data_IF_332046913890
#
_entry.id   IF_332046913890
#
_cell.length_a   1.000
_cell.length_b   1.000
_cell.length_c   1.000
_cell.angle_alpha   90.00
_cell.angle_beta   90.00
_cell.angle_gamma   90.00
#
_symmetry.space_group_name_H-M   'P 1'
#
loop_
_entity.id
_entity.type
_entity.pdbx_description
1 polymer ?
#
# COMPACT_ATOMS: atom_id res chain seq x y z
N UNK A 1 -17.06 -7.01 2.85
CA UNK A 1 -18.59 -7.20 2.92
C UNK A 1 -18.51 -8.56 3.31
N UNK A 2 -19.01 -9.00 4.87
CA UNK A 2 -18.99 -10.26 5.08
C UNK A 2 -20.35 -10.22 5.70
N UNK A 3 -21.36 -11.50 5.62
CA UNK A 3 -21.93 -11.71 6.42
C UNK A 3 -22.32 -13.31 6.61
N UNK A 4 -22.27 -13.26 7.97
CA UNK A 4 -22.10 -14.45 8.80
C UNK A 4 -23.16 -14.95 9.30
N UNK A 5 -24.23 -15.90 9.34
CA UNK A 5 -25.88 -16.38 9.38
C UNK A 5 -25.65 -17.20 10.53
N UNK A 6 -26.09 -16.70 12.21
CA UNK A 6 -26.21 -17.30 13.02
C UNK A 6 -25.14 -16.98 14.56
N UNK A 7 -25.36 -17.97 15.36
CA UNK A 7 -24.92 -16.51 16.42
C UNK A 7 -23.61 -16.84 17.65
N UNK A 8 -22.84 -17.14 16.87
CA UNK A 8 -21.39 -17.13 17.35
C UNK A 8 -20.38 -16.34 16.80
N UNK A 9 -20.14 -14.84 17.27
CA UNK A 9 -19.28 -14.04 16.54
C UNK A 9 -17.90 -14.31 16.48
N UNK A 10 -17.26 -14.57 15.20
CA UNK A 10 -15.68 -14.85 14.99
C UNK A 10 -15.19 -13.43 15.15
N UNK A 11 -14.23 -13.51 15.76
CA UNK A 11 -12.97 -12.62 15.68
C UNK A 11 -11.61 -13.27 15.12
N UNK A 12 -11.49 -13.08 14.12
CA UNK A 12 -10.34 -13.52 13.01
C UNK A 12 -9.23 -11.95 12.81
N UNK A 13 -8.60 -12.17 13.87
CA UNK A 13 -7.22 -11.04 13.96
C UNK A 13 -5.80 -11.79 13.16
N UNK A 14 -5.61 -11.82 11.92
CA UNK A 14 -4.35 -12.28 11.32
C UNK A 14 -3.63 -11.41 10.90
N UNK A 15 -2.37 -10.91 12.47
CA UNK A 15 -1.32 -10.02 12.00
C UNK A 15 -0.28 -10.77 11.65
N UNK A 16 0.37 -10.23 11.02
CA UNK A 16 1.80 -10.71 10.89
C UNK A 16 2.76 -9.28 10.75
N UNK A 17 3.77 -9.24 11.96
CA UNK A 17 4.42 -8.14 12.37
C UNK A 17 5.22 -7.49 11.46
N UNK A 18 5.35 -6.20 11.23
CA UNK A 18 6.38 -5.57 10.14
C UNK A 18 7.69 -5.74 10.35
N UNK A 19 8.89 -6.31 8.96
CA UNK A 19 10.16 -6.70 9.80
C UNK A 19 10.53 -8.02 8.31
N UNK A 20 9.51 -8.84 8.24
CA UNK A 20 9.07 -9.67 7.27
C UNK A 20 9.01 -8.96 5.57
N UNK A 21 9.99 -9.89 4.66
CA UNK A 21 9.47 -9.16 3.48
C UNK A 21 8.70 -9.51 2.90
N UNK A 22 7.50 -10.74 3.78
CA UNK A 22 6.08 -11.22 3.46
C UNK A 22 5.33 -10.68 4.44
N UNK A 23 5.08 -9.28 5.19
CA UNK A 23 4.33 -8.74 5.75
C UNK A 23 2.92 -8.15 5.38
N UNK A 24 1.77 -8.56 5.86
CA UNK A 24 0.61 -9.03 5.35
C UNK A 24 -0.14 -8.27 6.86
N UNK A 25 -1.30 -7.54 6.42
CA UNK A 25 -1.97 -6.81 7.28
C UNK A 25 -3.36 -7.10 7.13
N UNK A 26 -4.26 -7.59 7.85
CA UNK A 26 -5.75 -7.62 7.93
C UNK A 26 -6.42 -6.99 8.78
N UNK A 27 -6.84 -5.75 8.90
CA UNK A 27 -7.85 -4.89 9.29
C UNK A 27 -9.05 -4.79 9.21
N UNK A 28 -9.71 -5.08 10.29
CA UNK A 28 -10.95 -4.82 10.57
C UNK A 28 -11.43 -3.56 11.04
N UNK A 29 -12.42 -3.32 9.68
CA UNK A 29 -12.11 -1.40 10.83
C UNK A 29 -13.97 -1.10 10.97
N UNK A 30 -14.60 -2.24 10.49
CA UNK A 30 -16.17 -2.13 11.00
C UNK A 30 -16.82 -3.85 11.25
N UNK A 31 -18.28 -3.31 12.70
CA UNK A 31 -18.30 -4.87 13.07
C UNK A 31 -19.99 -4.40 13.07
N UNK A 32 -20.98 -4.81 12.48
CA UNK A 32 -21.83 -4.80 12.73
C UNK A 32 -23.15 -5.96 13.17
N UNK A 33 -23.98 -5.97 14.28
CA UNK A 33 -24.65 -7.24 14.55
C UNK A 33 -25.84 -6.98 15.28
N UNK A 34 -26.80 -7.09 15.42
CA UNK A 34 -27.85 -7.31 16.38
C UNK A 34 -28.22 -5.46 16.38
N UNK A 35 -29.60 -5.45 17.52
CA UNK A 35 -30.26 -4.26 17.26
C UNK A 35 -30.75 -4.28 18.98
N UNK A 36 -30.98 -5.73 19.16
CA UNK A 36 -31.87 -5.69 20.61
C UNK A 36 -30.82 -6.75 21.44
N UNK A 37 -30.88 -6.52 22.95
CA UNK A 37 -30.58 -6.89 23.89
C UNK A 37 -30.40 -8.52 24.15
N UNK A 38 -31.88 -8.61 23.47
CA UNK A 38 -32.36 -10.49 24.17
C UNK A 38 -32.67 -10.60 22.62
N UNK A 39 -32.77 -10.62 21.59
CA UNK A 39 -32.49 -11.07 20.08
C UNK A 39 -31.60 -11.15 19.73
N UNK A 40 -31.27 -12.44 19.47
CA UNK A 40 -30.19 -13.31 18.77
C UNK A 40 -30.15 -12.65 17.17
N UNK A 41 -29.18 -11.88 16.86
CA UNK A 41 -28.83 -11.24 15.38
C UNK A 41 -29.03 -12.97 14.50
N UNK A 42 -29.91 -12.70 12.99
CA UNK A 42 -29.99 -13.44 11.94
C UNK A 42 -28.24 -13.81 11.33
N UNK A 43 -27.92 -12.47 11.35
CA UNK A 43 -26.38 -11.95 10.73
C UNK A 43 -25.33 -11.18 11.57
N UNK A 44 -24.01 -11.49 11.04
CA UNK A 44 -23.45 -10.01 11.44
C UNK A 44 -22.44 -9.98 10.53
N UNK A 45 -22.58 -8.72 9.98
CA UNK A 45 -21.78 -8.01 9.02
C UNK A 45 -19.98 -7.52 9.45
N UNK A 46 -19.17 -7.57 8.88
CA UNK A 46 -17.74 -6.84 9.16
C UNK A 46 -17.02 -6.63 7.81
N UNK A 47 -16.20 -5.53 7.48
CA UNK A 47 -15.08 -5.43 6.86
C UNK A 47 -13.88 -4.52 7.09
N UNK A 48 -13.34 -4.51 6.06
CA UNK A 48 -12.03 -4.01 6.33
C UNK A 48 -10.99 -4.33 5.03
N UNK A 49 -9.26 -4.15 4.98
CA UNK A 49 -8.38 -4.01 4.62
C UNK A 49 -7.46 -4.87 4.24
N UNK A 50 -7.08 -5.21 3.19
CA UNK A 50 -6.18 -6.07 3.37
C UNK A 50 -4.97 -5.22 2.29
N UNK A 51 -3.67 -5.66 3.20
CA UNK A 51 -2.84 -4.61 2.92
C UNK A 51 -1.76 -6.28 2.64
N UNK A 52 -0.25 -5.66 1.44
CA UNK A 52 0.72 -6.62 1.49
C UNK A 52 1.59 -6.06 0.89
N UNK A 53 3.16 -6.39 1.60
CA UNK A 53 4.42 -5.35 0.63
C UNK A 53 4.72 -6.10 -0.87
N UNK A 54 3.85 -7.35 -1.24
CA UNK A 54 4.06 -7.70 -2.82
C UNK A 54 2.16 -7.91 -3.32
N UNK A 55 2.30 -7.88 -4.52
CA UNK A 55 0.93 -8.40 -4.93
C UNK A 55 0.77 -9.91 -4.70
N UNK A 56 1.69 -10.59 -4.91
CA UNK A 56 1.46 -12.17 -4.94
C UNK A 56 1.32 -12.27 -3.22
N UNK A 57 1.68 -11.77 -2.23
CA UNK A 57 1.62 -11.94 -0.81
C UNK A 57 -0.45 -11.37 -0.63
N UNK A 58 -0.55 -10.27 -1.43
CA UNK A 58 -2.11 -10.13 -1.56
C UNK A 58 -2.87 -10.91 -1.59
N UNK A 59 -2.97 -11.46 -2.94
CA UNK A 59 -3.59 -12.30 -3.17
C UNK A 59 -3.73 -14.19 -2.42
N UNK A 60 -2.09 -14.23 -2.07
CA UNK A 60 -2.01 -15.11 -1.17
C UNK A 60 -2.93 -15.14 0.26
N UNK A 61 -2.87 -13.99 0.83
CA UNK A 61 -3.53 -13.51 1.76
C UNK A 61 -5.37 -13.12 1.47
N UNK A 62 -5.68 -13.37 0.41
CA UNK A 62 -6.98 -12.65 0.21
C UNK A 62 -7.34 -14.34 0.41
N UNK A 63 -6.63 -15.17 -0.64
CA UNK A 63 -7.22 -16.72 -0.38
C UNK A 63 -7.32 -17.50 0.63
N UNK A 64 -6.35 -16.72 1.70
CA UNK A 64 -6.24 -17.69 3.40
C UNK A 64 -7.05 -16.85 3.77
N UNK A 65 -7.70 -15.56 3.64
CA UNK A 65 -9.01 -15.16 4.44
C UNK A 65 -9.97 -15.83 3.94
N UNK A 66 -10.21 -16.13 3.13
CA UNK A 66 -11.68 -16.59 2.45
C UNK A 66 -12.06 -18.42 3.00
N UNK A 67 -10.49 -19.00 3.09
CA UNK A 67 -10.64 -20.12 3.74
C UNK A 67 -10.95 -20.45 4.98
N UNK A 68 -10.27 -19.17 5.58
CA UNK A 68 -10.60 -19.00 7.20
C UNK A 68 -11.87 -18.85 7.33
N UNK A 69 -12.32 -17.77 7.13
CA UNK A 69 -14.16 -17.33 6.75
C UNK A 69 -14.65 -18.48 6.69
N UNK A 70 -14.67 -19.12 6.05
CA UNK A 70 -15.39 -20.37 5.53
C UNK A 70 -15.37 -21.22 6.42
N UNK A 71 -14.31 -21.62 6.94
CA UNK A 71 -13.73 -22.60 7.66
C UNK A 71 -14.44 -22.85 9.38
N UNK A 72 -14.67 -21.20 9.21
CA UNK A 72 -14.91 -20.60 11.25
C UNK A 72 -16.58 -20.29 10.89
N UNK A 73 -17.36 -20.05 10.08
CA UNK A 73 -18.48 -20.08 9.53
C UNK A 73 -19.31 -21.83 9.79
N UNK A 74 -18.63 -23.01 8.80
CA UNK A 74 -18.88 -24.26 9.07
C UNK A 74 -19.14 -24.84 10.63
N UNK A 75 -17.62 -23.99 11.28
CA UNK A 75 -17.83 -25.26 12.48
C UNK A 75 -18.86 -24.66 13.39
N UNK A 76 -19.65 -23.50 13.01
CA UNK A 76 -20.63 -22.94 13.90
C UNK A 76 -22.27 -23.50 12.88
N UNK A 77 -22.14 -23.86 11.96
CA UNK A 77 -23.43 -24.23 11.10
C UNK A 77 -23.59 -22.57 10.31
N UNK A 78 -23.12 -22.02 10.36
CA UNK A 78 -23.05 -20.73 9.35
C UNK A 78 -22.62 -20.79 8.35
N UNK A 79 -23.52 -20.09 7.58
CA UNK A 79 -22.67 -19.30 6.38
C UNK A 79 -22.06 -18.11 6.29
N UNK A 80 -20.96 -17.90 5.38
CA UNK A 80 -20.17 -16.80 4.77
C UNK A 80 -19.98 -16.05 3.44
N UNK A 81 -20.57 -14.82 3.41
CA UNK A 81 -20.83 -14.23 1.82
C UNK A 81 -19.52 -13.53 1.85
N UNK A 82 -18.40 -13.49 1.18
CA UNK A 82 -17.51 -12.57 1.06
C UNK A 82 -17.24 -11.94 -0.41
N UNK A 83 -17.72 -10.27 -0.07
CA UNK A 83 -17.10 -9.52 -1.13
C UNK A 83 -16.03 -8.71 -1.29
N UNK A 84 -15.28 -8.84 -2.01
CA UNK A 84 -13.95 -8.04 -1.97
C UNK A 84 -14.32 -6.96 -3.54
N UNK A 85 -15.14 -6.13 -3.68
CA UNK A 85 -15.31 -5.20 -4.63
C UNK A 85 -14.23 -4.77 -5.61
N UNK A 86 -14.27 -5.84 -6.35
CA UNK A 86 -13.57 -6.09 -7.48
C UNK A 86 -13.84 -4.95 -8.43
N UNK A 87 -14.93 -4.47 -8.56
CA UNK A 87 -15.25 -3.56 -9.91
C UNK A 87 -15.18 -1.88 -10.03
N UNK A 88 -15.58 -1.95 -8.58
CA UNK A 88 -15.63 -0.13 -7.76
C UNK A 88 -14.14 -0.06 -7.44
N UNK A 89 -13.65 -1.10 -6.79
CA UNK A 89 -12.17 -0.62 -5.74
C UNK A 89 -11.14 -1.78 -6.19
N UNK A 90 -10.60 -1.87 -7.33
CA UNK A 90 -9.82 -3.30 -7.47
C UNK A 90 -8.69 -3.53 -6.34
N UNK A 91 -8.31 -4.48 -6.42
CA UNK A 91 -6.87 -4.67 -5.20
C UNK A 91 -5.68 -3.72 -5.86
N UNK A 92 -5.29 -3.00 -4.77
CA UNK A 92 -4.12 -2.11 -5.37
C UNK A 92 -2.86 -3.26 -5.86
N UNK A 93 -2.03 -2.95 -6.41
CA UNK A 93 -1.03 -4.02 -6.65
C UNK A 93 0.20 -3.55 -6.01
N UNK A 94 0.97 -4.24 -5.72
CA UNK A 94 2.23 -3.40 -4.83
C UNK A 94 3.22 -2.39 -5.69
N UNK A 95 3.90 -1.33 -5.03
CA UNK A 95 4.66 -0.15 -5.78
C UNK A 95 5.98 -1.39 -5.82
N UNK A 96 6.43 -1.28 -6.68
CA UNK A 96 8.07 -2.50 -6.95
C UNK A 96 8.82 -1.40 -8.38
N UNK A 97 9.35 -0.63 -7.28
CA UNK A 97 10.37 -0.18 -8.41
C UNK A 97 11.38 -0.75 -9.18
N UNK A 98 11.22 -0.65 -10.39
CA UNK A 98 12.52 -1.04 -11.27
C UNK A 98 14.09 -1.29 -10.80
N UNK A 99 14.96 -1.96 -10.51
CA UNK A 99 15.78 -2.31 -10.23
C UNK A 99 16.98 -1.39 -10.79
N UNK A 100 16.56 -1.23 -12.34
CA UNK A 100 17.73 -0.27 -12.98
C UNK A 100 17.43 1.07 -13.43
N UNK A 101 16.30 1.51 -12.75
CA UNK A 101 15.27 3.05 -12.77
C UNK A 101 15.99 3.39 -11.17
N UNK A 102 15.87 2.62 -10.33
CA UNK A 102 16.41 2.58 -8.66
C UNK A 102 17.39 2.82 -8.91
N UNK A 103 19.01 2.11 -9.77
CA UNK A 103 20.19 2.56 -9.56
C UNK A 103 20.16 3.99 -10.16
N UNK A 104 19.51 3.99 -11.80
CA UNK A 104 19.47 5.66 -12.40
C UNK A 104 19.27 6.80 -11.17
N UNK A 105 18.43 6.53 -10.58
CA UNK A 105 17.48 7.03 -9.23
C UNK A 105 19.02 7.41 -8.38
N UNK A 106 19.36 6.57 -7.79
CA UNK A 106 20.99 6.78 -6.73
C UNK A 106 21.92 7.07 -7.17
N UNK A 107 22.28 7.07 -8.47
CA UNK A 107 23.42 7.90 -9.16
C UNK A 107 23.45 9.13 -9.51
N UNK A 108 21.82 9.35 -9.81
CA UNK A 108 21.36 10.82 -10.13
C UNK A 108 21.38 11.67 -9.24
N UNK A 109 20.50 11.40 -8.41
CA UNK A 109 20.23 11.79 -7.31
C UNK A 109 21.54 12.17 -5.74
N UNK A 110 22.62 11.31 -6.46
CA UNK A 110 23.45 11.27 -5.21
C UNK A 110 24.62 12.58 -5.52
N UNK A 111 24.83 12.75 -7.68
CA UNK A 111 25.47 13.89 -8.44
C UNK A 111 24.94 15.41 -7.66
N UNK A 112 23.49 15.01 -7.89
CA UNK A 112 23.01 16.13 -7.67
C UNK A 112 22.73 16.63 -6.24
N UNK A 113 22.70 15.83 -5.22
CA UNK A 113 22.03 16.43 -3.76
C UNK A 113 22.94 16.28 -2.93
N UNK A 114 23.82 14.96 -3.58
CA UNK A 114 24.97 14.57 -2.63
C UNK A 114 24.62 13.35 -2.38
N UNK A 115 25.73 12.45 -1.78
CA UNK A 115 25.24 11.30 -1.38
C UNK A 115 24.29 10.95 -0.10
N UNK A 116 24.71 11.92 1.16
CA UNK A 116 24.23 11.96 2.17
C UNK A 116 22.84 12.22 2.10
N UNK A 117 21.97 13.05 1.09
CA UNK A 117 20.86 13.40 1.12
C UNK A 117 19.80 12.41 0.37
N UNK A 118 20.55 10.88 -0.53
CA UNK A 118 19.97 10.23 -1.10
C UNK A 118 19.83 8.83 -0.14
N UNK A 119 18.77 8.41 -0.04
CA UNK A 119 18.29 7.43 1.28
C UNK A 119 17.56 5.98 0.50
N UNK A 120 17.76 5.14 1.07
CA UNK A 120 16.96 3.72 0.69
C UNK A 120 15.41 4.75 1.04
N UNK A 121 14.41 4.81 0.67
CA UNK A 121 13.38 4.78 1.26
C UNK A 121 12.73 3.44 1.59
N UNK A 122 12.05 3.76 2.89
CA UNK A 122 11.62 3.07 3.84
C UNK A 122 9.76 2.24 3.05
N UNK A 123 9.66 0.72 3.08
CA UNK A 123 8.67 -0.25 2.85
C UNK A 123 7.45 0.52 3.50
N UNK A 124 6.43 1.00 2.86
CA UNK A 124 5.47 1.46 3.44
C UNK A 124 4.09 0.40 2.82
N UNK A 125 3.20 0.73 3.75
CA UNK A 125 1.80 -0.22 3.37
C UNK A 125 0.70 0.51 2.90
N UNK A 126 1.04 1.55 2.55
CA UNK A 126 -0.17 2.78 2.14
C UNK A 126 -0.35 2.07 0.41
N UNK A 127 -1.95 2.47 0.03
CA UNK A 127 -1.93 1.78 -1.29
C UNK A 127 -1.68 2.73 -2.23
N UNK A 128 -1.04 2.84 -3.48
CA UNK A 128 -0.75 3.83 -4.36
C UNK A 128 -1.24 3.26 -5.87
N UNK A 129 -1.84 4.39 -6.33
CA UNK A 129 -2.38 3.81 -8.07
C UNK A 129 -1.09 3.72 -8.84
N UNK A 130 -0.19 4.76 -8.68
CA UNK A 130 1.26 4.26 -9.66
C UNK A 130 1.29 2.63 -9.94
N UNK A 131 0.92 1.79 -8.65
CA UNK A 131 1.24 0.34 -9.12
C UNK A 131 0.95 -0.46 -10.52
N UNK A 132 -0.16 0.39 -10.81
CA UNK A 132 -1.01 0.29 -12.19
C UNK A 132 -0.37 0.23 -13.73
N UNK A 133 0.12 1.47 -13.24
CA UNK A 133 1.26 2.17 -13.86
C UNK A 133 2.36 0.82 -14.67
N UNK A 134 2.77 0.66 -13.16
CA UNK A 134 4.15 -0.51 -13.25
C UNK A 134 3.56 -1.68 -13.63
N UNK A 135 2.23 -2.38 -13.21
CA UNK A 135 2.31 -3.51 -14.39
C UNK A 135 2.19 -3.62 -15.30
N UNK A 136 2.56 -2.24 -16.45
CA UNK A 136 2.50 -1.87 -17.93
C UNK A 136 3.87 -1.90 -18.02
N UNK A 137 4.93 -1.18 -17.27
CA UNK A 137 6.30 -0.37 -17.90
C UNK A 137 6.59 -0.48 -16.50
N UNK A 138 8.27 -0.52 -16.94
CA UNK A 138 8.99 -0.47 -15.77
C UNK A 138 8.76 0.90 -15.35
N UNK A 139 9.32 1.26 -14.28
CA UNK A 139 8.47 2.78 -13.66
C UNK A 139 9.19 2.41 -11.99
N UNK A 140 9.45 3.78 -11.60
CA UNK A 140 9.87 4.03 -10.44
C UNK A 140 9.23 5.24 -10.00
N UNK A 141 8.60 4.98 -7.82
CA UNK A 141 8.26 5.97 -7.50
C UNK A 141 9.10 6.29 -6.52
N UNK A 142 9.78 7.36 -6.18
CA UNK A 142 10.58 8.54 -5.19
C UNK A 142 9.96 8.66 -4.56
N UNK A 143 10.26 9.39 -3.03
CA UNK A 143 9.42 10.12 -2.45
C UNK A 143 10.88 11.68 -2.15
N UNK A 144 10.28 12.60 -2.11
CA UNK A 144 11.09 14.26 -2.02
C UNK A 144 11.02 14.08 -0.36
N UNK A 145 11.95 14.31 0.64
CA UNK A 145 12.21 14.58 1.78
C UNK A 145 11.65 15.94 2.46
N UNK A 146 10.22 15.86 2.77
CA UNK A 146 9.82 17.73 3.26
C UNK A 146 9.52 17.69 4.64
N UNK A 147 10.42 16.88 5.46
CA UNK A 147 10.21 16.96 6.56
C UNK A 147 12.02 18.53 7.04
N UNK A 148 10.82 19.42 7.94
CA UNK A 148 11.60 20.54 8.52
C UNK A 148 11.02 20.79 9.55
N UNK A 149 11.79 20.67 11.05
CA UNK A 149 11.60 20.87 12.22
C UNK A 149 11.83 22.79 12.69
N UNK A 150 12.71 23.44 11.79
CA UNK A 150 12.57 25.01 12.05
C UNK A 150 11.49 25.24 11.58
N UNK A 151 10.44 24.57 10.65
CA UNK A 151 9.59 25.17 10.06
C UNK A 151 8.58 24.55 10.29
N UNK A 152 8.43 23.32 11.18
CA UNK A 152 7.71 22.75 11.92
C UNK A 152 6.74 22.05 11.09
N UNK A 153 6.94 21.72 9.84
CA UNK A 153 6.89 20.82 8.53
C UNK A 153 7.18 19.25 9.03
N UNK A 154 6.58 18.79 10.11
CA UNK A 154 7.21 17.68 10.94
C UNK A 154 5.97 15.97 10.53
N UNK A 155 4.58 17.07 10.18
CA UNK A 155 3.35 16.16 10.15
C UNK A 155 3.00 15.48 8.73
N UNK A 156 2.62 14.46 9.11
CA UNK A 156 2.91 13.32 7.88
C UNK A 156 1.52 13.87 6.95
N UNK A 157 1.27 13.50 5.35
CA UNK A 157 0.04 13.71 5.01
C UNK A 157 -0.92 13.39 5.20
N UNK A 158 -2.29 13.20 5.25
CA UNK A 158 -3.69 13.10 6.39
C UNK A 158 -3.44 13.39 7.52
N UNK A 159 -2.81 14.24 8.17
CA UNK A 159 -2.89 14.82 9.40
C UNK A 159 -3.38 15.92 8.85
N UNK A 160 -4.51 16.52 9.88
CA UNK A 160 -5.07 18.18 10.49
C UNK A 160 -3.99 19.15 10.26
N UNK A 161 -2.47 19.00 10.97
CA UNK A 161 -1.45 19.88 11.16
C UNK A 161 -0.55 19.38 10.09
N UNK A 162 -1.32 18.38 8.82
CA UNK A 162 0.23 19.04 7.54
C UNK A 162 0.28 20.42 6.69
N UNK A 163 1.28 21.06 6.94
CA UNK A 163 1.80 22.07 5.69
C UNK A 163 3.19 21.41 5.05
N UNK A 164 3.41 21.98 4.21
CA UNK A 164 4.59 21.58 3.16
C UNK A 164 5.55 22.98 3.63
N UNK A 165 6.80 22.33 3.27
CA UNK A 165 7.89 23.42 3.36
C UNK A 165 8.28 23.45 2.23
N UNK A 166 7.62 24.43 1.11
CA UNK A 166 7.89 25.30 -0.41
C UNK A 166 9.32 24.93 -0.85
N UNK A 167 10.17 25.19 -0.06
CA UNK A 167 11.53 24.97 -0.16
C UNK A 167 11.99 23.72 -0.76
N UNK A 168 11.35 22.79 -0.91
CA UNK A 168 11.83 21.63 -1.30
C UNK A 168 11.22 21.51 -2.97
N UNK A 169 9.99 22.62 -3.45
CA UNK A 169 9.67 22.57 -4.40
C UNK A 169 10.30 22.26 -5.56
N UNK A 170 11.84 23.54 -5.64
CA UNK A 170 12.64 23.44 -6.79
C UNK A 170 13.55 22.07 -7.03
N UNK A 171 14.10 21.81 -5.54
CA UNK A 171 14.43 20.11 -5.45
C UNK A 171 14.14 19.09 -6.12
N UNK A 172 12.44 18.72 -5.52
CA UNK A 172 11.81 18.09 -6.44
C UNK A 172 11.78 18.30 -7.95
N UNK A 173 11.71 19.64 -8.27
CA UNK A 173 11.64 19.27 -10.12
C UNK A 173 12.84 19.41 -10.88
N UNK A 174 13.93 20.24 -10.34
CA UNK A 174 15.23 19.48 -10.78
C UNK A 174 15.97 18.42 -10.31
N UNK A 175 15.19 17.63 -9.34
CA UNK A 175 15.75 15.98 -9.60
C UNK A 175 15.27 15.23 -10.83
N UNK A 176 13.89 15.45 -11.06
CA UNK A 176 13.08 15.08 -12.14
C UNK A 176 13.87 15.34 -13.64
N UNK A 177 13.68 16.58 -13.60
CA UNK A 177 14.43 16.97 -14.95
C UNK A 177 15.47 16.52 -14.92
N UNK A 178 16.33 16.15 -14.02
CA UNK A 178 17.88 15.55 -14.19
C UNK A 178 17.58 14.03 -14.34
N UNK A 179 16.87 13.04 -13.97
CA UNK A 179 16.16 12.24 -14.23
C UNK A 179 16.10 11.97 -15.47
N UNK A 180 14.93 12.76 -15.71
CA UNK A 180 14.75 12.28 -17.52
C UNK A 180 15.37 12.66 -18.29
N UNK A 181 16.58 14.06 -18.28
CA UNK A 181 16.96 14.26 -19.18
C UNK A 181 17.96 13.00 -19.83
N UNK A 182 19.13 12.87 -18.27
CA UNK A 182 20.17 11.95 -18.39
C UNK A 182 19.52 10.61 -18.80
N UNK A 183 18.36 10.11 -18.50
CA UNK A 183 18.02 8.70 -19.00
C UNK A 183 17.41 8.83 -20.69
N UNK A 184 17.32 10.11 -21.12
CA UNK A 184 16.87 10.11 -22.54
C UNK A 184 18.15 10.36 -23.19
N UNK A 185 19.42 11.24 -22.66
CA UNK A 185 20.70 10.88 -23.54
C UNK A 185 21.49 9.64 -23.85
N UNK A 186 21.13 8.95 -22.49
CA UNK A 186 21.83 7.70 -22.34
C UNK A 186 21.40 6.61 -23.26
N UNK A 187 20.26 6.58 -23.22
CA UNK A 187 18.68 5.59 -24.28
C UNK A 187 18.54 5.93 -25.66
N UNK A 188 18.87 7.29 -26.16
CA UNK A 188 18.68 7.70 -26.86
C UNK A 188 20.05 7.63 -28.27
N UNK A 189 21.10 7.01 -27.34
CA UNK A 189 22.38 6.55 -28.29
C UNK A 189 22.37 5.06 -28.40
N UNK A 190 21.43 4.09 -27.79
CA UNK A 190 21.45 3.07 -28.06
C UNK A 190 20.21 2.31 -29.42
N UNK A 191 19.32 3.59 -29.42
CA UNK A 191 18.66 3.21 -30.84
C UNK A 191 19.14 3.58 -32.62
N UNK A 192 20.05 4.20 -32.09
CA UNK A 192 20.69 4.66 -33.22
C UNK A 192 21.87 3.40 -33.91
N UNK A 193 22.14 2.35 -33.11
CA UNK A 193 22.68 1.31 -33.50
C UNK A 193 22.32 -0.40 -33.83
#
# INVERSE_FOLDING_TARGET
>A
MLILNSSETIFVTLISYGGNPRAHVLSVTYVKGGTALNVIPPYVEFGGTLRSLTTEGLHQLQRRMKQVIEGQAAVHRCNAYINMENEGYPAYPAVVNDESLNLHVQRIGSLLLGPRNVKMGQKVMAGEDFAFYQEKIPGIMLSIGIRNEKLGSIHSPHSPHFFLDEDVLPIGAALHTALAEIYLNEHHQSVEQ
#
